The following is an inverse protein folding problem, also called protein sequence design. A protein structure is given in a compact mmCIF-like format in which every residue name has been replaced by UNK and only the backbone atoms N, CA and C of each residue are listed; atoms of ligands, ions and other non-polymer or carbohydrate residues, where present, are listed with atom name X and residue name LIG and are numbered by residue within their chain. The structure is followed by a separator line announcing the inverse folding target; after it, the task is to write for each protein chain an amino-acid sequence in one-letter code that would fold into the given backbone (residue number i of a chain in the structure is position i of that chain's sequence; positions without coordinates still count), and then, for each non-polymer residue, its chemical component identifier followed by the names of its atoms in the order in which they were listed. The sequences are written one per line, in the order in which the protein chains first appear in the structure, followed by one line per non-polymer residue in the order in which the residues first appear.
data_IF_086255164652
#
_entry.id   IF_086255164652
#
_cell.length_a   1.000
_cell.length_b   1.000
_cell.length_c   1.000
_cell.angle_alpha   90.00
_cell.angle_beta   90.00
_cell.angle_gamma   90.00
#
_symmetry.space_group_name_H-M   'P 1'
#
loop_
_entity.id
_entity.type
_entity.pdbx_description
1 polymer ?
#
# COMPACT_ATOMS: atom_id res chain seq x y z
N UNK A 1 -4.78 33.00 -1.73
CA UNK A 1 -5.69 31.82 -2.08
C UNK A 1 -4.96 30.64 -1.28
N UNK A 2 -3.93 30.39 -1.03
CA UNK A 2 -3.36 29.26 -0.51
C UNK A 2 -3.06 29.09 0.77
N UNK A 3 -3.28 29.92 1.55
CA UNK A 3 -3.75 29.90 3.05
C UNK A 3 -5.07 29.99 3.50
N UNK A 4 -5.49 30.37 2.86
CA UNK A 4 -6.95 29.50 3.62
C UNK A 4 -7.32 28.43 3.28
N UNK A 5 -6.88 27.53 2.00
CA UNK A 5 -7.02 25.97 1.19
C UNK A 5 -5.66 25.24 2.48
N UNK A 6 -4.57 25.58 2.95
CA UNK A 6 -3.85 25.26 4.20
C UNK A 6 -4.55 25.64 5.62
N UNK A 7 -5.07 26.27 5.70
CA UNK A 7 -5.70 26.38 7.02
C UNK A 7 -7.01 25.39 7.42
N UNK A 8 -7.63 25.45 5.96
CA UNK A 8 -9.04 24.47 5.95
C UNK A 8 -8.54 23.13 5.94
N UNK A 9 -7.59 22.86 5.53
CA UNK A 9 -6.60 21.10 5.30
C UNK A 9 -5.82 20.84 6.78
N UNK A 10 -5.40 21.82 7.59
CA UNK A 10 -4.86 21.96 9.30
C UNK A 10 -6.27 21.54 10.19
N UNK A 11 -7.16 22.45 9.86
CA UNK A 11 -8.52 22.05 10.46
C UNK A 11 -9.44 21.01 10.46
N UNK A 12 -8.90 20.59 8.57
CA UNK A 12 -9.51 18.96 8.28
C UNK A 12 -9.33 17.91 9.57
N UNK A 13 -10.01 16.89 10.10
CA UNK A 13 -9.86 16.13 10.45
C UNK A 13 -8.36 14.81 9.78
N UNK A 14 -8.45 15.07 8.31
CA UNK A 14 -7.40 14.41 7.98
C UNK A 14 -5.91 15.11 7.82
N UNK A 15 -6.18 16.32 8.24
CA UNK A 15 -4.79 16.99 9.12
C UNK A 15 -4.30 16.44 10.53
N UNK A 16 -4.74 16.70 11.60
CA UNK A 16 -4.86 15.26 12.79
C UNK A 16 -4.69 14.02 12.89
N UNK A 17 -4.44 12.98 11.96
CA UNK A 17 -4.50 11.48 11.59
C UNK A 17 -3.75 11.41 10.40
N UNK A 18 -2.32 12.20 10.37
CA UNK A 18 -1.75 12.31 9.25
C UNK A 18 -0.69 10.92 9.37
N UNK A 19 -1.02 9.63 9.33
CA UNK A 19 0.22 8.35 9.30
C UNK A 19 1.50 8.67 8.18
N UNK A 20 1.89 9.72 8.61
CA UNK A 20 3.45 9.85 7.90
C UNK A 20 4.41 8.77 7.33
N UNK A 21 4.52 8.01 8.73
CA UNK A 21 5.21 6.41 8.74
C UNK A 21 4.60 5.71 7.66
N UNK A 22 3.36 5.71 7.28
CA UNK A 22 2.66 4.99 5.94
C UNK A 22 3.08 5.30 5.11
N UNK A 23 2.65 6.72 4.69
CA UNK A 23 3.18 7.55 3.65
C UNK A 23 4.83 7.25 3.10
N UNK A 24 5.70 7.62 4.39
CA UNK A 24 6.97 7.41 3.75
C UNK A 24 7.40 5.70 3.54
N UNK A 25 6.71 4.74 4.11
CA UNK A 25 6.94 3.65 3.85
C UNK A 25 6.35 3.36 2.05
N UNK A 26 5.34 3.90 2.04
CA UNK A 26 4.85 3.81 0.91
C UNK A 26 5.48 4.38 -0.73
N UNK A 27 6.23 5.46 -0.03
CA UNK A 27 7.61 6.63 -0.95
C UNK A 27 8.38 5.65 -1.20
N UNK A 28 9.06 5.07 -0.35
CA UNK A 28 10.08 3.88 -0.28
C UNK A 28 9.89 3.10 -1.10
N UNK A 29 8.73 1.84 -0.85
CA UNK A 29 8.56 0.46 -1.53
C UNK A 29 7.77 1.61 -3.37
N UNK A 30 7.16 2.42 -3.70
CA UNK A 30 7.50 2.94 -5.10
C UNK A 30 8.66 3.00 -6.03
N UNK A 31 9.79 4.14 -4.89
CA UNK A 31 10.85 3.48 -5.37
C UNK A 31 11.60 2.30 -5.51
N UNK A 32 11.84 1.62 -4.82
CA UNK A 32 12.10 0.41 -4.70
C UNK A 32 11.45 -0.57 -5.47
N UNK A 33 10.26 -0.39 -6.26
CA UNK A 33 9.70 -0.99 -7.30
C UNK A 33 10.42 -0.57 -8.16
N UNK A 34 10.55 0.19 -8.16
CA UNK A 34 10.51 1.52 -9.42
C UNK A 34 12.24 1.01 -10.43
N UNK A 35 13.18 0.85 -9.09
CA UNK A 35 14.36 1.02 -9.07
C UNK A 35 15.49 -0.41 -9.31
N UNK A 36 14.64 -1.37 -8.21
CA UNK A 36 14.99 -2.05 -7.64
C UNK A 36 14.33 -3.50 -7.76
N UNK A 37 12.81 -3.59 -7.76
CA UNK A 37 11.86 -4.75 -7.86
C UNK A 37 12.29 -5.54 -8.83
N UNK A 38 13.38 -5.22 -10.22
CA UNK A 38 13.45 -6.12 -11.34
C UNK A 38 14.94 -6.75 -10.90
N UNK A 39 15.67 -6.33 -10.10
CA UNK A 39 17.14 -6.57 -10.44
C UNK A 39 16.99 -8.27 -9.31
N UNK A 40 16.80 -8.86 -9.71
CA UNK A 40 16.94 -10.83 -9.64
C UNK A 40 18.10 -11.37 -9.92
N UNK A 41 19.13 -10.36 -10.59
CA UNK A 41 20.60 -11.04 -11.39
C UNK A 41 20.53 -11.87 -12.51
N UNK A 42 21.48 -12.21 -13.12
CA UNK A 42 21.42 -12.75 -14.42
C UNK A 42 20.40 -14.34 -14.64
N UNK A 43 19.22 -13.73 -16.09
CA UNK A 43 18.25 -14.77 -16.01
C UNK A 43 19.00 -16.72 -16.30
N UNK A 44 20.48 -16.23 -16.65
CA UNK A 44 21.28 -17.87 -16.87
C UNK A 44 22.02 -18.27 -15.21
N UNK A 45 21.81 -17.80 -14.34
CA UNK A 45 22.04 -17.99 -13.10
C UNK A 45 21.05 -17.83 -11.87
N UNK A 46 19.80 -18.16 -12.12
CA UNK A 46 18.70 -17.53 -11.00
C UNK A 46 18.56 -18.76 -10.69
N UNK A 47 18.81 -19.03 -9.27
CA UNK A 47 18.07 -20.27 -8.64
C UNK A 47 16.44 -20.01 -8.49
N UNK A 48 15.78 -20.95 -8.15
CA UNK A 48 14.19 -20.99 -7.69
C UNK A 48 13.76 -20.40 -6.44
N UNK A 49 14.93 -20.86 -5.36
CA UNK A 49 14.56 -20.31 -4.04
C UNK A 49 15.14 -19.21 -4.60
N UNK A 50 15.96 -18.85 -5.10
CA UNK A 50 16.26 -17.27 -5.16
C UNK A 50 14.71 -16.34 -5.12
N UNK A 51 14.23 -16.78 -6.50
CA UNK A 51 13.20 -15.85 -7.28
C UNK A 51 11.92 -16.10 -6.23
N UNK A 52 11.57 -16.91 -5.47
CA UNK A 52 10.48 -17.54 -4.14
C UNK A 52 11.10 -16.11 -3.06
N UNK A 53 12.71 -16.39 -2.94
CA UNK A 53 12.76 -15.31 -1.79
C UNK A 53 12.71 -13.82 -1.91
N UNK A 54 13.10 -13.96 -3.51
CA UNK A 54 12.97 -12.39 -4.76
C UNK A 54 10.73 -11.82 -4.33
N UNK A 55 10.66 -12.72 -4.06
CA UNK A 55 8.83 -12.37 -4.40
C UNK A 55 8.20 -12.28 -3.42
N UNK A 56 8.57 -12.24 -2.12
CA UNK A 56 8.62 -11.65 -1.04
C UNK A 56 8.73 -10.04 -1.02
N UNK A 57 9.74 -9.84 -0.98
CA UNK A 57 9.80 -8.62 -1.25
C UNK A 57 9.23 -7.35 -1.94
N UNK A 58 8.61 -7.42 -3.24
CA UNK A 58 7.39 -7.33 -3.51
C UNK A 58 5.89 -7.78 -3.28
N UNK A 59 6.00 -8.02 -1.98
CA UNK A 59 4.93 -8.14 -1.34
C UNK A 59 4.40 -7.37 -0.56
N UNK A 60 5.67 -7.29 0.05
CA UNK A 60 5.76 -6.14 1.15
C UNK A 60 5.78 -4.90 0.49
N UNK A 61 6.23 -4.06 -0.42
CA UNK A 61 6.39 -3.33 -0.97
C UNK A 61 4.84 -2.91 -1.81
N UNK A 62 4.40 -3.55 -3.12
CA UNK A 62 2.65 -3.37 -2.98
C UNK A 62 1.89 -3.63 -1.82
N UNK A 63 2.41 -3.64 -0.72
CA UNK A 63 1.47 -3.44 0.56
C UNK A 63 1.47 -2.26 0.94
N UNK A 64 2.92 -2.09 1.61
CA UNK A 64 3.14 -0.43 1.91
C UNK A 64 3.07 0.51 1.13
N UNK A 65 2.65 0.21 -0.33
CA UNK A 65 1.84 0.79 -1.57
C UNK A 65 0.93 1.02 -1.49
N UNK A 66 -0.21 -0.17 -0.97
CA UNK A 66 -1.11 0.25 -1.40
C UNK A 66 -2.16 0.78 -0.16
N UNK A 67 -1.63 0.92 1.05
CA UNK A 67 -1.55 1.49 2.24
C UNK A 67 -1.39 3.14 1.86
N UNK A 68 -0.40 3.16 1.33
CA UNK A 68 -0.07 5.17 1.15
C UNK A 68 -1.50 5.73 0.22
N UNK A 69 -1.32 4.57 -0.97
CA UNK A 69 -2.60 4.94 -1.95
C UNK A 69 -3.74 4.99 -1.50
N UNK A 70 -4.19 4.51 -0.35
CA UNK A 70 -5.79 4.29 0.46
C UNK A 70 -5.68 5.84 1.03
N UNK A 71 -4.12 5.98 1.67
CA UNK A 71 -4.57 7.06 2.49
C UNK A 71 -4.60 8.36 1.14
N UNK A 72 -4.22 8.41 0.31
CA UNK A 72 -4.12 9.64 -0.67
C UNK A 72 -5.62 9.54 -0.88
N UNK A 73 -6.25 8.49 -1.73
CA UNK A 73 -7.25 8.48 -2.35
C UNK A 73 -8.47 8.84 -1.14
N UNK A 74 -8.54 8.17 0.17
CA UNK A 74 -9.12 8.43 1.22
C UNK A 74 -9.19 10.71 1.21
N UNK A 75 -7.92 10.87 1.10
CA UNK A 75 -8.00 12.47 1.26
C UNK A 75 -8.75 13.09 -0.21
N UNK A 76 -8.42 12.73 -1.82
CA UNK A 76 -9.28 12.61 -2.41
C UNK A 76 -10.77 12.71 -2.31
N UNK A 77 -11.28 11.87 -1.90
CA UNK A 77 -12.48 11.38 -1.59
C UNK A 77 -12.91 12.44 -0.87
N UNK A 78 -13.11 13.08 0.32
CA UNK A 78 -13.20 13.77 1.61
C UNK A 78 -13.25 15.15 0.81
N UNK A 79 -12.10 15.25 0.21
CA UNK A 79 -11.90 17.17 -0.80
C UNK A 79 -13.24 16.85 -1.74
N UNK A 80 -13.29 15.44 -2.20
CA UNK A 80 -14.08 16.39 -3.35
C UNK A 80 -15.93 15.78 -3.08
N UNK A 81 -15.94 14.93 -1.72
CA UNK A 81 -17.40 14.40 -1.60
C UNK A 81 -17.07 14.94 -0.14
N UNK A 82 -17.27 16.11 0.33
CA UNK A 82 -17.40 16.46 1.66
C UNK A 82 -18.15 15.87 2.39
N UNK A 83 -19.37 15.92 2.38
CA UNK A 83 -20.89 15.70 2.82
C UNK A 83 -21.01 14.05 2.75
N UNK A 84 -20.32 13.46 2.13
CA UNK A 84 -20.45 11.89 2.48
C UNK A 84 -19.73 11.20 3.22
N UNK A 85 -20.16 9.95 4.02
CA UNK A 85 -19.40 9.21 4.39
C UNK A 85 -18.57 8.84 3.79
N UNK A 86 -16.82 7.98 3.77
CA UNK A 86 -15.98 7.63 2.97
C UNK A 86 -16.87 6.07 3.06
N UNK A 87 -16.23 5.73 1.66
CA UNK A 87 -16.25 4.22 1.34
C UNK A 87 -15.52 2.93 2.46
N UNK A 88 -15.85 3.20 3.74
CA UNK A 88 -14.94 2.72 4.86
C UNK A 88 -14.90 0.72 3.89
N UNK A 89 -15.83 0.31 3.60
CA UNK A 89 -15.37 -1.17 3.02
C UNK A 89 -14.28 -1.06 1.84
N UNK A 90 -14.77 -0.08 0.94
CA UNK A 90 -13.82 -0.19 0.42
C UNK A 90 -12.29 0.15 0.89
N UNK A 91 -12.25 1.09 1.56
CA UNK A 91 -10.66 1.58 2.43
C UNK A 91 -10.53 0.17 2.92
N UNK A 92 -11.01 -0.56 3.72
CA UNK A 92 -10.30 -1.88 4.22
C UNK A 92 -10.26 -3.03 3.56
N UNK A 93 -10.86 -3.22 2.81
CA UNK A 93 -10.83 -4.24 1.45
C UNK A 93 -9.58 -3.91 0.59
N UNK A 94 -9.17 -2.45 0.13
CA UNK A 94 -8.30 -1.92 -1.14
C UNK A 94 -6.91 -2.95 -0.66
N UNK A 95 -6.14 -2.65 0.17
CA UNK A 95 -5.19 -3.81 0.45
C UNK A 95 -5.02 -4.79 -0.20
N UNK A 96 -5.85 -5.74 0.61
CA UNK A 96 -6.01 -7.01 0.23
C UNK A 96 -6.29 -7.37 -1.95
N UNK A 97 -7.32 -6.09 -2.07
CA UNK A 97 -7.52 -6.26 -3.48
C UNK A 97 -6.37 -6.22 -4.42
N UNK A 98 -5.29 -4.96 -3.68
CA UNK A 98 -4.01 -4.81 -4.69
C UNK A 98 -3.20 -6.22 -4.51
N UNK A 99 -2.98 -7.05 -3.32
CA UNK A 99 -2.62 -8.03 -3.02
C UNK A 99 -2.92 -8.71 -4.02
N UNK A 100 -4.25 -9.32 -4.86
CA UNK A 100 -4.90 -9.94 -5.20
C UNK A 100 -4.20 -9.87 -6.59
N UNK A 101 -4.70 -8.53 -7.16
CA UNK A 101 -4.42 -8.27 -8.37
C UNK A 101 -3.06 -7.84 -8.39
N UNK A 102 -1.54 -7.99 -8.11
CA UNK A 102 -0.71 -7.68 -8.73
C UNK A 102 0.16 -9.24 -7.97
N UNK A 103 0.10 -10.30 -7.24
CA UNK A 103 0.18 -11.40 -6.58
C UNK A 103 -0.80 -12.73 -6.85
N UNK A 104 -1.56 -12.43 -7.21
CA UNK A 104 -2.96 -13.23 -7.19
C UNK A 104 -2.21 -14.72 -7.57
N UNK A 105 -1.49 -14.43 -9.03
CA UNK A 105 -1.41 -15.22 -10.25
C UNK A 105 -0.08 -16.05 -9.59
N UNK A 106 0.86 -15.32 -8.02
CA UNK A 106 2.26 -16.31 -7.73
C UNK A 106 1.76 -16.64 -6.50
N UNK A 107 -0.07 -16.65 -5.58
CA UNK A 107 -0.23 -17.80 -4.65
C UNK A 107 -0.14 -19.18 -4.53
N UNK A 108 0.70 -19.71 -5.56
CA UNK A 108 0.80 -21.35 -5.41
C UNK A 108 2.62 -21.41 -5.25
N UNK A 109 3.04 -19.87 -5.39
CA UNK A 109 4.83 -20.03 -5.36
C UNK A 109 4.93 -19.06 -3.86
N UNK A 110 3.85 -18.19 -3.59
CA UNK A 110 4.53 -17.47 -2.33
C UNK A 110 3.65 -18.38 -0.74
N UNK A 111 4.82 -18.14 0.32
CA UNK A 111 3.91 -18.43 1.35
C UNK A 111 2.74 -17.81 1.42
N UNK A 112 1.71 -18.56 2.25
CA UNK A 112 0.50 -17.80 2.76
C UNK A 112 0.93 -16.19 3.32
N UNK A 113 0.34 -15.27 3.47
CA UNK A 113 1.02 -14.05 4.12
C UNK A 113 0.41 -14.74 5.57
N UNK A 114 1.54 -14.41 6.72
CA UNK A 114 1.10 -14.58 7.80
C UNK A 114 0.09 -13.61 8.35
N UNK A 115 -1.47 -14.50 8.00
CA UNK A 115 -2.59 -14.26 8.82
C UNK A 115 -2.43 -13.49 10.21
N UNK A 116 -2.81 -12.43 10.55
CA UNK A 116 -3.04 -11.45 11.67
C UNK A 116 -4.22 -12.36 12.73
N UNK A 117 -3.53 -13.10 13.74
CA UNK A 117 -4.46 -14.13 14.46
C UNK A 117 -5.66 -12.98 15.07
N UNK A 118 -6.74 -12.78 14.05
CA UNK A 118 -7.88 -12.37 14.76
C UNK A 118 -8.18 -13.35 15.73
N UNK A 119 -7.84 -12.57 16.98
CA UNK A 119 -7.78 -13.17 18.55
C UNK A 119 -9.27 -13.10 18.77
N UNK A 120 -10.21 -14.15 19.29
CA UNK A 120 -11.49 -14.30 19.64
C UNK A 120 -11.91 -14.13 21.03
N UNK A 121 -11.87 -12.87 21.39
CA UNK A 121 -12.77 -12.88 23.09
C UNK A 121 -13.95 -12.03 22.57
#
# INVERSE_FOLDING_TARGET
MLGGTLHSLTAHPMGRTMDMDTLHKARQARNWIAYEGASIGAICSVDRDLVIQHTVKPRDAVTDLALGDNIISHWCNGLTEPHDPPPTDRINSYPDAVDTWVLGHLCGLLPEPASSLASPE
#
